data_IF_270778660587
#
_entry.id   IF_270778660587
#
_cell.length_a   1.000
_cell.length_b   1.000
_cell.length_c   1.000
_cell.angle_alpha   90.00
_cell.angle_beta   90.00
_cell.angle_gamma   90.00
#
_symmetry.space_group_name_H-M   'P 1'
#
loop_
_entity.id
_entity.type
_entity.pdbx_description
1 polymer ?
#
# COMPACT_ATOMS: atom_id res chain seq x y z
N UNK A 1 -21.40 -33.52 24.92
CA UNK A 1 -20.91 -32.51 24.43
C UNK A 1 -20.24 -31.87 23.92
N UNK A 2 -20.76 -30.55 23.62
CA UNK A 2 -20.61 -29.63 22.73
C UNK A 2 -19.22 -29.50 22.30
N UNK A 3 -18.34 -29.55 21.43
CA UNK A 3 -17.35 -29.17 21.18
C UNK A 3 -17.37 -27.59 21.47
N UNK A 4 -16.67 -26.99 21.99
CA UNK A 4 -16.54 -25.25 21.80
C UNK A 4 -15.70 -24.90 20.43
N UNK A 5 -16.28 -24.17 19.60
CA UNK A 5 -15.38 -23.80 18.68
C UNK A 5 -14.26 -22.88 18.90
N UNK A 6 -13.23 -23.57 18.60
CA UNK A 6 -11.83 -22.88 18.59
C UNK A 6 -11.24 -21.60 17.71
N UNK A 7 -11.28 -20.50 18.50
CA UNK A 7 -11.14 -19.31 18.02
C UNK A 7 -9.70 -18.99 16.98
N UNK A 8 -8.78 -19.89 17.52
CA UNK A 8 -7.40 -19.57 17.21
C UNK A 8 -7.12 -20.56 16.89
N UNK A 9 -6.13 -21.57 15.81
CA UNK A 9 -5.69 -22.97 15.32
C UNK A 9 -4.17 -22.37 14.92
N UNK A 10 -3.47 -23.48 15.45
CA UNK A 10 -1.93 -23.11 14.77
C UNK A 10 -1.92 -24.10 13.53
N UNK A 11 -1.09 -23.76 12.67
CA UNK A 11 -0.61 -24.02 11.71
C UNK A 11 0.06 -25.38 12.01
N UNK A 12 -0.44 -26.62 11.40
CA UNK A 12 0.35 -27.63 11.20
C UNK A 12 0.61 -28.31 9.37
N UNK A 13 1.52 -27.63 8.97
CA UNK A 13 1.78 -28.28 7.83
C UNK A 13 0.63 -27.76 6.54
N UNK A 14 0.32 -28.90 5.66
CA UNK A 14 -0.90 -28.40 4.18
C UNK A 14 -1.79 -28.95 4.42
N UNK A 15 -2.67 -28.99 5.96
CA UNK A 15 -3.94 -29.31 6.14
C UNK A 15 -4.52 -28.17 7.13
N UNK A 16 -5.49 -27.71 6.03
CA UNK A 16 -6.22 -26.51 6.88
C UNK A 16 -7.58 -26.67 7.69
N UNK A 17 -7.94 -27.80 8.72
CA UNK A 17 -9.01 -28.04 9.23
C UNK A 17 -10.11 -27.21 10.05
N UNK A 18 -10.12 -25.70 9.46
CA UNK A 18 -11.01 -25.03 9.51
C UNK A 18 -11.99 -24.40 8.63
N UNK A 19 -13.25 -24.55 8.83
CA UNK A 19 -14.35 -24.35 7.63
C UNK A 19 -13.95 -22.11 6.96
N UNK A 20 -14.36 -22.56 5.78
CA UNK A 20 -13.66 -21.18 5.03
C UNK A 20 -14.56 -20.35 5.64
N UNK A 21 -16.18 -20.66 5.54
CA UNK A 21 -16.96 -19.14 6.42
C UNK A 21 -16.62 -18.76 7.64
N UNK A 22 -16.08 -19.38 8.44
CA UNK A 22 -15.74 -18.58 9.60
C UNK A 22 -14.53 -17.99 9.35
N UNK A 23 -13.56 -18.25 7.80
CA UNK A 23 -12.31 -17.42 7.42
C UNK A 23 -13.22 -15.91 7.05
N UNK A 24 -14.13 -16.19 6.41
CA UNK A 24 -14.30 -14.99 5.48
C UNK A 24 -15.33 -14.05 6.33
N UNK A 25 -16.20 -14.80 7.09
CA UNK A 25 -17.10 -14.17 8.19
C UNK A 25 -15.92 -13.40 8.90
N UNK A 26 -14.77 -14.07 9.26
CA UNK A 26 -14.06 -12.94 10.47
C UNK A 26 -12.97 -12.38 9.95
N UNK A 27 -12.71 -12.02 8.45
CA UNK A 27 -12.23 -11.27 8.07
C UNK A 27 -13.20 -9.77 7.33
N UNK A 28 -14.33 -10.44 7.53
CA UNK A 28 -15.52 -9.89 7.13
C UNK A 28 -15.79 -8.37 8.46
N UNK A 29 -16.00 -9.45 9.52
CA UNK A 29 -16.01 -9.12 10.66
C UNK A 29 -14.93 -7.78 11.22
N UNK A 30 -13.45 -8.09 10.77
CA UNK A 30 -12.43 -7.28 11.29
C UNK A 30 -12.20 -6.43 10.03
N UNK A 31 -12.97 -6.29 8.51
CA UNK A 31 -12.50 -4.93 7.87
C UNK A 31 -13.80 -4.26 8.29
N UNK A 32 -15.12 -4.59 8.66
CA UNK A 32 -16.37 -4.24 9.25
C UNK A 32 -16.12 -3.05 10.34
N UNK A 33 -15.54 -3.79 11.72
CA UNK A 33 -15.51 -3.17 12.81
C UNK A 33 -13.73 -2.06 12.35
N UNK A 34 -13.10 -1.86 11.61
CA UNK A 34 -12.36 -0.87 11.23
C UNK A 34 -12.83 0.16 10.40
N UNK A 35 -13.89 -0.42 9.47
CA UNK A 35 -14.60 0.62 8.78
C UNK A 35 -15.56 1.19 9.65
N UNK A 36 -16.36 0.63 10.47
CA UNK A 36 -17.09 0.98 11.79
C UNK A 36 -16.47 2.23 12.40
N UNK A 37 -15.25 1.69 13.18
CA UNK A 37 -14.83 2.85 13.81
C UNK A 37 -14.00 3.77 13.28
N UNK A 38 -13.38 3.45 12.04
CA UNK A 38 -13.40 4.80 11.29
C UNK A 38 -14.26 5.73 10.74
N UNK A 39 -15.40 5.00 10.85
CA UNK A 39 -16.40 6.14 10.16
C UNK A 39 -17.05 6.85 11.49
N UNK A 40 -17.47 6.12 12.42
CA UNK A 40 -17.81 7.20 13.59
C UNK A 40 -16.98 7.84 14.22
N UNK A 41 -15.67 7.25 14.11
CA UNK A 41 -14.44 8.48 14.98
C UNK A 41 -14.57 10.05 13.56
N UNK A 42 -14.28 9.84 12.64
CA UNK A 42 -14.39 10.51 11.83
C UNK A 42 -15.66 11.39 11.79
N UNK A 43 -17.06 10.58 11.87
CA UNK A 43 -18.14 11.69 12.15
C UNK A 43 -18.25 12.24 13.06
N UNK A 44 -18.11 11.57 14.62
CA UNK A 44 -17.76 12.63 15.86
C UNK A 44 -16.99 13.79 15.97
N UNK A 45 -15.47 13.54 14.99
CA UNK A 45 -14.60 14.65 14.88
C UNK A 45 -14.98 15.66 13.77
N UNK A 46 -15.74 15.31 12.60
CA UNK A 46 -16.59 16.30 11.66
C UNK A 46 -17.85 17.26 12.69
N UNK A 47 -18.44 16.10 13.71
CA UNK A 47 -19.45 16.96 14.22
C UNK A 47 -18.74 17.70 15.89
N UNK A 48 -17.92 17.64 15.92
CA UNK A 48 -17.08 18.06 17.21
C UNK A 48 -16.60 19.72 16.35
N UNK A 49 -16.17 19.64 15.55
CA UNK A 49 -15.47 20.76 14.15
C UNK A 49 -17.16 21.51 13.66
N UNK A 50 -17.84 21.21 13.21
CA UNK A 50 -19.18 21.68 12.55
C UNK A 50 -19.96 22.33 13.92
N UNK A 51 -20.20 21.38 15.02
CA UNK A 51 -20.68 22.23 16.32
C UNK A 51 -20.03 23.34 16.63
N UNK A 52 -18.27 23.47 16.60
CA UNK A 52 -17.86 24.80 16.92
C UNK A 52 -17.73 26.15 16.17
N UNK A 53 -17.78 25.25 14.68
CA UNK A 53 -18.07 26.31 13.63
C UNK A 53 -19.17 27.10 12.90
N UNK A 54 -20.04 26.18 13.05
CA UNK A 54 -21.41 26.57 12.31
C UNK A 54 -22.75 26.32 13.26
N UNK A 55 -22.70 25.25 14.06
CA UNK A 55 -24.37 25.26 15.09
C UNK A 55 -24.08 26.15 15.90
N UNK A 56 -23.05 26.17 16.56
CA UNK A 56 -22.39 27.36 17.41
C UNK A 56 -22.83 28.99 17.09
N UNK A 57 -21.97 29.01 15.74
CA UNK A 57 -22.00 30.54 14.84
C UNK A 57 -23.89 30.79 14.67
N UNK A 58 -24.52 29.66 14.40
CA UNK A 58 -26.00 30.03 13.68
C UNK A 58 -27.27 30.14 14.73
N UNK A 59 -26.55 28.68 15.19
CA UNK A 59 -28.08 28.46 16.21
C UNK A 59 -27.60 28.75 17.98
N UNK A 60 -26.82 29.44 17.94
CA UNK A 60 -26.03 29.78 19.71
C UNK A 60 -25.33 31.28 19.33
N UNK A 61 -25.59 32.21 18.15
CA UNK A 61 -24.90 33.42 18.29
C UNK A 61 -24.20 33.81 19.57
N UNK A 62 -25.16 33.93 20.36
CA UNK A 62 -24.28 34.09 22.23
C UNK A 62 -23.44 33.58 22.50
N UNK A 63 -23.30 32.35 22.25
CA UNK A 63 -22.11 31.33 22.54
C UNK A 63 -20.70 31.34 21.71
N UNK A 64 -20.50 32.23 20.48
CA UNK A 64 -19.61 32.22 19.86
C UNK A 64 -18.50 33.46 20.28
N UNK A 65 -17.87 33.19 19.93
CA UNK A 65 -16.47 34.50 20.14
C UNK A 65 -16.21 35.12 19.20
N UNK A 66 -16.25 36.41 19.28
CA UNK A 66 -15.89 37.58 18.39
C UNK A 66 -14.78 38.28 18.15
N UNK A 67 -13.90 38.30 17.26
CA UNK A 67 -12.84 39.12 16.58
C UNK A 67 -12.63 40.58 17.14
N UNK A 68 -11.64 40.91 18.46
CA UNK A 68 -11.59 42.48 18.39
C UNK A 68 -10.30 42.75 18.66
N UNK A 69 -10.41 43.90 19.73
CA UNK A 69 -9.07 44.18 20.06
C UNK A 69 -8.96 44.27 21.68
N UNK A 70 -7.70 44.29 22.50
CA UNK A 70 -8.14 44.49 24.27
C UNK A 70 -6.59 44.97 24.32
N UNK A 71 -6.84 46.03 25.37
CA UNK A 71 -5.53 46.57 25.95
C UNK A 71 -5.15 45.53 27.35
N UNK A 72 -3.78 44.79 27.30
CA UNK A 72 -3.70 44.52 28.07
C UNK A 72 -2.97 45.33 29.21
N UNK A 73 -3.65 45.01 30.41
CA UNK A 73 -3.59 45.89 31.87
C UNK A 73 -2.62 45.47 32.62
N UNK A 74 -2.56 44.27 32.74
CA UNK A 74 -1.09 43.90 33.73
C UNK A 74 -0.90 42.33 33.21
N UNK A 75 0.48 41.80 33.61
CA UNK A 75 0.60 40.64 33.55
C UNK A 75 1.45 39.83 34.60
N UNK A 76 0.88 39.00 34.96
CA UNK A 76 1.30 37.75 36.45
C UNK A 76 1.16 36.66 36.01
N UNK A 77 2.61 35.68 37.12
CA UNK A 77 2.12 34.43 36.92
C UNK A 77 1.85 33.73 38.29
N UNK A 78 0.58 32.76 37.99
CA UNK A 78 0.03 32.31 39.13
C UNK A 78 0.97 30.70 39.64
N UNK A 79 0.97 30.68 40.42
CA UNK A 79 1.98 29.30 41.02
C UNK A 79 0.88 28.60 41.62
N UNK A 80 0.79 27.05 41.77
CA UNK A 80 0.23 26.13 41.99
C UNK A 80 0.89 24.88 42.71
N UNK A 81 0.85 24.44 43.93
CA UNK A 81 1.26 23.70 44.51
C UNK A 81 0.57 22.17 44.46
N UNK A 82 1.07 21.61 44.02
CA UNK A 82 0.76 19.70 43.55
C UNK A 82 0.94 19.47 45.00
N UNK A 83 0.29 18.04 45.23
CA UNK A 83 0.07 17.17 46.21
C UNK A 83 1.79 16.35 45.51
N UNK A 84 2.34 16.66 46.58
CA UNK A 84 4.17 15.97 46.15
C UNK A 84 4.95 17.03 45.84
N UNK A 85 4.65 18.36 46.28
CA UNK A 85 5.73 19.53 46.08
C UNK A 85 6.05 20.10 44.81
N UNK A 86 5.88 19.62 44.02
CA UNK A 86 5.98 19.93 42.23
C UNK A 86 4.88 21.28 42.18
N UNK A 87 6.10 22.84 41.70
CA UNK A 87 4.94 23.78 41.85
C UNK A 87 4.67 23.82 39.80
N UNK A 88 3.34 24.33 39.37
CA UNK A 88 2.92 25.03 38.57
C UNK A 88 3.02 26.12 38.07
N UNK A 89 3.20 26.54 37.18
CA UNK A 89 3.43 28.14 36.42
C UNK A 89 2.02 28.30 35.38
N UNK A 90 1.29 29.35 35.49
CA UNK A 90 0.16 29.25 35.15
C UNK A 90 0.73 31.38 34.33
N UNK A 91 0.24 31.57 33.18
CA UNK A 91 0.58 32.63 32.33
C UNK A 91 -0.75 33.01 32.63
N UNK A 92 -0.95 34.17 33.38
CA UNK A 92 -1.96 35.18 33.33
C UNK A 92 -2.37 36.80 32.91
N UNK A 93 -2.63 36.86 32.10
CA UNK A 93 -2.86 38.33 31.37
C UNK A 93 -4.15 39.16 31.68
N UNK A 94 -4.14 40.25 32.35
CA UNK A 94 -5.34 40.92 32.67
C UNK A 94 -5.36 41.87 31.32
N UNK A 95 -6.57 41.72 30.43
CA UNK A 95 -6.89 42.32 29.22
C UNK A 95 -8.30 43.48 29.39
N UNK A 96 -7.96 43.97 29.19
CA UNK A 96 -9.26 45.45 28.90
C UNK A 96 -9.80 45.26 27.48
N UNK A 97 -11.18 45.09 27.63
CA UNK A 97 -12.09 44.76 26.41
C UNK A 97 -12.67 46.01 26.02
N UNK A 98 -12.61 47.14 25.51
CA UNK A 98 -13.60 48.16 25.52
C UNK A 98 -14.72 47.42 24.25
N UNK A 99 -15.96 46.96 24.89
CA UNK A 99 -17.01 46.94 24.09
C UNK A 99 -17.85 48.07 23.47
N UNK A 100 -18.95 47.78 22.69
CA UNK A 100 -19.94 49.04 22.78
C UNK A 100 -20.79 49.63 23.97
N UNK A 101 -20.84 48.72 24.43
CA UNK A 101 -21.95 48.57 25.75
C UNK A 101 -20.88 48.79 26.98
N UNK A 102 -20.12 48.41 27.25
CA UNK A 102 -19.41 48.25 28.52
C UNK A 102 -18.22 48.00 28.62
N UNK A 103 -17.31 48.59 29.62
CA UNK A 103 -15.89 47.79 29.70
C UNK A 103 -15.74 46.64 30.85
N UNK A 104 -14.94 46.00 30.05
CA UNK A 104 -14.58 44.46 30.61
C UNK A 104 -13.26 43.73 31.14
N UNK A 105 -12.98 43.49 31.94
CA UNK A 105 -11.63 43.13 32.45
C UNK A 105 -11.29 41.55 32.33
N UNK A 106 -10.68 41.16 31.90
CA UNK A 106 -11.22 39.51 32.28
C UNK A 106 -9.06 38.78 32.49
N UNK A 107 -8.71 38.06 32.99
CA UNK A 107 -7.47 37.23 33.37
C UNK A 107 -7.56 36.23 32.76
N UNK A 108 -6.63 36.37 31.09
CA UNK A 108 -6.60 35.17 30.33
C UNK A 108 -5.54 35.24 29.58
N UNK A 109 -5.22 33.99 28.94
CA UNK A 109 -4.15 33.70 27.75
C UNK A 109 -4.73 32.91 26.86
N UNK A 110 -5.34 31.22 27.47
CA UNK A 110 -5.73 30.51 26.45
C UNK A 110 -7.65 29.99 26.99
N UNK A 111 -8.39 29.43 26.08
CA UNK A 111 -9.36 29.39 27.03
C UNK A 111 -9.13 28.22 27.88
N UNK A 112 -8.30 27.16 27.52
CA UNK A 112 -8.27 26.16 29.12
C UNK A 112 -6.91 26.56 29.63
N UNK A 113 -7.11 26.87 30.95
CA UNK A 113 -5.62 26.70 32.11
C UNK A 113 -4.62 26.10 31.42
N UNK A 114 -3.62 26.28 31.01
CA UNK A 114 -3.03 25.49 30.60
C UNK A 114 -1.19 25.95 31.55
N UNK A 115 -1.29 24.65 32.15
CA UNK A 115 0.24 24.59 34.00
C UNK A 115 1.38 24.15 33.48
N UNK A 116 2.11 24.95 32.74
CA UNK A 116 3.86 24.81 33.11
C UNK A 116 4.61 24.49 33.93
N UNK A 117 5.07 23.17 34.00
CA UNK A 117 6.30 22.70 34.65
C UNK A 117 7.43 23.20 34.69
N UNK A 118 7.70 24.25 33.77
CA UNK A 118 9.17 25.27 33.25
C UNK A 118 8.94 26.48 33.90
N UNK A 119 8.78 27.54 35.13
CA UNK A 119 8.94 28.69 35.42
C UNK A 119 8.87 30.04 33.97
N UNK A 120 10.41 29.56 33.74
CA UNK A 120 10.84 30.14 32.00
C UNK A 120 10.54 30.11 31.31
N UNK A 121 9.73 28.97 30.70
CA UNK A 121 8.70 28.81 29.60
C UNK A 121 7.85 29.55 30.00
N UNK A 122 6.91 29.71 31.36
CA UNK A 122 5.75 30.54 31.42
C UNK A 122 5.98 31.98 31.83
N UNK A 123 7.73 32.73 32.00
CA UNK A 123 7.87 33.89 32.05
C UNK A 123 8.20 34.80 30.81
N UNK A 124 8.58 33.57 29.94
CA UNK A 124 8.96 34.20 28.29
C UNK A 124 7.63 34.44 27.49
N UNK A 125 6.05 33.69 28.39
CA UNK A 125 4.92 33.90 27.68
C UNK A 125 4.23 35.47 28.21
N UNK A 126 4.43 35.61 29.14
CA UNK A 126 3.84 36.92 30.08
C UNK A 126 5.20 38.36 29.55
N UNK A 127 6.17 37.94 29.67
CA UNK A 127 7.28 38.75 28.77
C UNK A 127 6.40 39.60 27.28
N UNK A 128 6.09 38.34 27.26
CA UNK A 128 5.60 39.07 25.32
C UNK A 128 4.56 39.66 25.30
N UNK A 129 3.82 39.99 26.31
CA UNK A 129 2.79 40.72 26.54
C UNK A 129 3.46 42.00 27.13
N UNK A 130 3.14 43.68 26.49
CA UNK A 130 3.27 44.25 27.08
C UNK A 130 2.09 45.43 27.92
N UNK A 131 2.57 45.82 28.90
CA UNK A 131 1.02 46.60 28.96
C UNK A 131 0.75 47.63 29.02
N UNK A 132 -0.50 48.47 28.38
CA UNK A 132 -0.39 49.05 27.99
C UNK A 132 -0.69 49.37 26.41
N UNK A 133 -0.24 48.34 25.53
CA UNK A 133 -0.38 47.88 24.23
C UNK A 133 -1.65 46.90 24.35
N UNK A 134 -2.25 47.55 22.30
CA UNK A 134 -3.54 46.49 21.97
C UNK A 134 -2.99 45.29 21.34
N UNK A 135 -4.02 44.52 21.38
CA UNK A 135 -3.51 43.03 21.00
C UNK A 135 -5.12 42.99 20.35
N UNK A 136 -4.55 41.86 19.11
CA UNK A 136 -5.57 41.07 18.87
C UNK A 136 -7.10 40.17 20.00
N UNK A 137 -7.65 40.06 20.00
CA UNK A 137 -8.58 39.51 21.21
C UNK A 137 -9.80 38.75 20.27
N UNK A 138 -10.06 37.42 20.95
CA UNK A 138 -11.83 36.83 21.01
C UNK A 138 -12.37 37.32 22.01
N UNK A 139 -12.90 37.64 22.75
CA UNK A 139 -14.34 37.53 23.52
C UNK A 139 -15.13 37.23 23.28
N UNK A 140 -16.31 36.13 24.23
CA UNK A 140 -17.36 35.06 24.34
C UNK A 140 -18.61 36.72 24.50
N UNK A 141 -18.96 36.16 23.21
CA UNK A 141 -20.77 36.98 22.80
C UNK A 141 -21.69 37.41 24.19
N UNK A 142 -21.49 35.95 24.71
CA UNK A 142 -22.34 35.47 25.97
C UNK A 142 -21.79 36.29 27.34
N UNK A 143 -20.87 36.69 27.16
CA UNK A 143 -19.86 37.03 28.50
C UNK A 143 -18.27 37.61 28.06
N UNK A 144 -18.56 38.91 27.84
CA UNK A 144 -17.37 39.46 27.43
C UNK A 144 -16.05 39.07 28.37
N UNK A 145 -16.48 39.26 29.58
CA UNK A 145 -14.80 39.05 30.81
C UNK A 145 -14.22 37.55 30.20
N UNK A 146 -14.83 36.61 29.56
CA UNK A 146 -14.31 35.78 28.52
C UNK A 146 -13.50 35.82 27.39
N UNK A 147 -12.37 36.29 27.68
CA UNK A 147 -11.50 36.84 26.43
C UNK A 147 -10.52 36.01 26.45
N UNK A 148 -9.90 35.06 25.25
CA UNK A 148 -8.81 34.89 24.73
C UNK A 148 -7.89 35.76 23.77
N UNK A 149 -6.75 35.59 24.30
CA UNK A 149 -5.70 36.23 23.71
C UNK A 149 -4.78 35.20 22.35
N UNK A 150 -4.68 33.87 22.78
CA UNK A 150 -4.09 33.30 21.50
C UNK A 150 -5.22 31.56 21.48
N UNK A 151 -5.24 31.70 20.08
CA UNK A 151 -6.16 30.31 19.37
C UNK A 151 -5.20 29.31 19.45
N UNK A 152 -5.45 28.07 20.23
CA UNK A 152 -4.58 26.66 20.71
C UNK A 152 -4.56 26.57 19.24
N UNK A 153 -3.53 26.01 18.10
CA UNK A 153 -3.84 25.21 17.23
C UNK A 153 -3.81 23.35 17.79
N UNK A 154 -4.96 23.27 17.04
CA UNK A 154 -5.50 21.50 18.03
C UNK A 154 -4.96 20.39 17.03
N UNK A 155 -3.09 19.98 17.31
CA UNK A 155 -2.55 19.07 16.00
C UNK A 155 -3.18 17.99 16.66
N UNK A 156 -3.75 17.18 17.70
CA UNK A 156 -4.23 16.39 18.73
C UNK A 156 -5.54 16.15 17.67
N UNK A 157 -6.31 17.04 16.99
CA UNK A 157 -7.17 16.97 16.42
C UNK A 157 -7.27 16.27 14.99
N UNK A 158 -5.89 17.31 14.21
CA UNK A 158 -5.34 16.31 12.37
C UNK A 158 -4.73 14.86 13.16
N UNK A 159 -4.25 14.90 14.04
CA UNK A 159 -3.90 13.32 14.16
C UNK A 159 -4.93 12.42 14.53
N UNK A 160 -6.14 12.75 15.05
CA UNK A 160 -6.93 11.73 15.30
C UNK A 160 -7.64 11.83 13.85
N UNK A 161 -7.88 12.47 13.51
CA UNK A 161 -8.68 12.65 12.11
C UNK A 161 -8.23 11.66 11.10
N UNK A 162 -6.38 12.04 10.84
CA UNK A 162 -5.49 10.78 9.83
C UNK A 162 -5.82 9.73 10.16
N UNK A 163 -5.70 9.16 12.10
CA UNK A 163 -5.95 8.23 12.35
C UNK A 163 -6.92 7.36 11.78
N UNK A 164 -8.45 7.95 11.93
CA UNK A 164 -9.62 7.42 11.68
C UNK A 164 -10.15 7.45 10.14
N UNK A 165 -8.77 8.78 9.57
CA UNK A 165 -9.42 8.43 8.12
C UNK A 165 -8.18 7.34 7.56
N UNK A 166 -7.43 6.66 8.05
CA UNK A 166 -6.38 5.77 7.60
C UNK A 166 -7.92 4.16 7.42
N UNK A 167 -8.25 4.35 9.39
CA UNK A 167 -9.19 2.98 9.12
C UNK A 167 -10.48 2.83 8.70
N UNK A 168 -11.06 3.80 7.97
CA UNK A 168 -12.07 3.55 7.26
C UNK A 168 -11.42 3.38 5.86
N UNK A 169 -10.43 4.25 5.39
CA UNK A 169 -9.84 3.53 4.15
C UNK A 169 -9.62 2.08 4.07
N UNK A 170 -8.92 1.88 4.83
CA UNK A 170 -8.33 0.28 4.91
C UNK A 170 -10.10 -0.85 5.50
N UNK A 171 -10.56 -0.18 5.86
CA UNK A 171 -11.92 -0.78 6.12
C UNK A 171 -12.41 -0.93 5.36
N UNK A 172 -12.87 0.60 4.41
CA UNK A 172 -13.36 0.12 2.73
C UNK A 172 -13.36 -0.71 2.08
N UNK A 173 -12.12 -0.29 1.78
CA UNK A 173 -11.18 -1.04 1.01
C UNK A 173 -11.45 -2.98 0.60
N UNK A 174 -11.08 -3.05 2.09
CA UNK A 174 -10.80 -4.57 2.94
C UNK A 174 -12.57 -5.21 2.69
N UNK A 175 -13.53 -4.31 3.19
CA UNK A 175 -14.80 -4.75 2.88
C UNK A 175 -15.08 -4.83 1.48
N UNK A 176 -14.64 -3.98 0.46
CA UNK A 176 -15.64 -4.16 -0.57
C UNK A 176 -14.90 -5.14 -1.43
N UNK A 177 -13.50 -5.64 -1.13
CA UNK A 177 -13.11 -6.61 -1.58
C UNK A 177 -13.29 -7.63 -1.00
N UNK A 178 -14.24 -7.82 0.53
CA UNK A 178 -14.45 -9.28 0.83
C UNK A 178 -16.21 -9.04 0.66
N UNK A 179 -17.01 -8.00 0.12
CA UNK A 179 -18.28 -7.63 -0.43
C UNK A 179 -18.45 -7.91 -1.66
N UNK A 180 -17.48 -8.15 -2.76
CA UNK A 180 -17.41 -8.47 -3.66
C UNK A 180 -16.66 -9.91 -4.33
N UNK A 181 -16.42 -10.14 -3.29
CA UNK A 181 -15.92 -11.72 -3.03
C UNK A 181 -17.04 -12.69 -2.17
N UNK A 182 -17.53 -11.79 -1.28
CA UNK A 182 -19.05 -12.58 -0.33
C UNK A 182 -20.25 -13.48 -1.27
N UNK A 183 -20.92 -14.31 -1.03
CA UNK A 183 -21.39 -15.16 -1.76
C UNK A 183 -20.99 -15.25 -3.52
N UNK A 184 -19.57 -15.01 -3.64
CA UNK A 184 -19.16 -15.12 -4.87
C UNK A 184 -18.89 -16.88 -4.23
N UNK A 185 -19.28 -17.80 -5.23
CA UNK A 185 -18.62 -18.89 -4.95
C UNK A 185 -16.93 -19.29 -5.12
N UNK A 186 -16.27 -19.77 -4.41
CA UNK A 186 -15.23 -20.52 -5.28
C UNK A 186 -14.67 -19.94 -6.58
N UNK A 187 -15.67 -20.40 -7.10
CA UNK A 187 -15.60 -20.64 -9.22
C UNK A 187 -15.88 -19.13 -9.58
N UNK A 188 -16.27 -18.33 -8.53
CA UNK A 188 -16.31 -16.71 -9.35
C UNK A 188 -15.40 -16.44 -8.89
N UNK A 189 -14.99 -16.38 -7.90
CA UNK A 189 -13.46 -15.49 -7.10
C UNK A 189 -12.22 -16.16 -7.89
N UNK A 190 -12.31 -17.33 -8.32
CA UNK A 190 -10.88 -17.45 -9.43
C UNK A 190 -11.14 -17.60 -10.43
N UNK A 191 -12.67 -17.27 -10.71
CA UNK A 191 -12.92 -17.30 -12.72
C UNK A 191 -12.70 -15.46 -12.93
N UNK A 192 -13.07 -14.96 -11.84
CA UNK A 192 -13.00 -13.02 -11.53
C UNK A 192 -11.17 -12.40 -11.45
N UNK A 193 -10.49 -13.21 -10.96
CA UNK A 193 -8.87 -13.07 -10.81
C UNK A 193 -8.44 -13.66 -11.96
N UNK A 194 -9.34 -15.03 -12.83
CA UNK A 194 -8.54 -15.32 -14.11
C UNK A 194 -9.29 -14.34 -15.36
N UNK A 195 -10.54 -13.46 -14.64
CA UNK A 195 -11.56 -12.67 -15.61
C UNK A 195 -10.46 -10.95 -15.78
N UNK A 196 -9.73 -10.94 -14.72
CA UNK A 196 -9.01 -9.81 -14.89
C UNK A 196 -7.38 -9.70 -15.54
N UNK A 197 -7.55 -11.01 -15.83
CA UNK A 197 -6.18 -11.49 -17.16
C UNK A 197 -7.12 -11.40 -18.64
N UNK A 198 -8.60 -11.19 -18.62
CA UNK A 198 -9.06 -11.25 -19.26
C UNK A 198 -10.17 -10.03 -20.16
N UNK A 199 -9.13 -8.87 -20.34
CA UNK A 199 -9.51 -8.30 -21.39
C UNK A 199 -9.70 -8.30 -22.63
N UNK A 200 -10.86 -9.94 -22.77
CA UNK A 200 -11.13 -10.35 -23.77
C UNK A 200 -12.63 -10.05 -24.04
N UNK A 201 -12.69 -8.75 -23.73
CA UNK A 201 -14.31 -8.27 -24.30
C UNK A 201 -13.86 -7.40 -25.77
N UNK A 202 -12.80 -7.29 -26.68
CA UNK A 202 -12.78 -7.34 -27.66
C UNK A 202 -12.92 -7.84 -28.38
N UNK A 203 -12.53 -9.77 -27.90
CA UNK A 203 -12.25 -10.61 -29.05
C UNK A 203 -13.82 -11.19 -29.97
N UNK A 204 -14.79 -10.83 -28.99
CA UNK A 204 -15.71 -11.23 -29.66
C UNK A 204 -16.46 -10.47 -30.71
N UNK A 205 -15.85 -9.31 -31.34
CA UNK A 205 -15.99 -8.83 -32.29
C UNK A 205 -14.88 -8.68 -33.83
N UNK A 206 -14.15 -9.66 -33.60
CA UNK A 206 -12.76 -10.74 -34.66
C UNK A 206 -13.84 -11.36 -34.96
N UNK A 207 -13.39 -11.68 -36.10
CA UNK A 207 -14.05 -12.63 -37.22
C UNK A 207 -13.59 -14.45 -36.54
N UNK A 208 -14.12 -15.76 -36.62
CA UNK A 208 -14.16 -16.82 -36.13
C UNK A 208 -12.46 -17.03 -36.61
N UNK A 209 -11.76 -17.44 -35.66
CA UNK A 209 -10.28 -17.75 -36.46
C UNK A 209 -10.23 -19.16 -36.93
N UNK A 210 -9.94 -19.77 -37.29
CA UNK A 210 -9.77 -21.17 -38.10
C UNK A 210 -9.60 -22.10 -36.40
N UNK A 211 -8.72 -21.39 -35.69
CA UNK A 211 -8.36 -22.26 -34.40
C UNK A 211 -9.47 -21.81 -32.92
N UNK A 212 -10.42 -22.31 -32.61
CA UNK A 212 -10.87 -21.08 -31.66
C UNK A 212 -10.12 -21.50 -30.06
N UNK A 213 -9.78 -22.74 -30.12
CA UNK A 213 -9.34 -23.02 -29.01
C UNK A 213 -8.03 -22.86 -28.69
N UNK A 214 -7.20 -22.31 -30.02
CA UNK A 214 -6.17 -22.25 -29.92
C UNK A 214 -5.49 -20.91 -29.36
N UNK A 215 -5.15 -20.68 -28.03
CA UNK A 215 -4.73 -19.13 -27.28
C UNK A 215 -3.98 -18.29 -28.60
N UNK A 216 -4.39 -17.04 -28.56
CA UNK A 216 -4.33 -15.90 -29.54
C UNK A 216 -2.67 -15.73 -29.54
N UNK A 217 -2.18 -15.82 -30.50
CA UNK A 217 -0.30 -15.23 -30.65
C UNK A 217 -0.38 -14.06 -30.79
N UNK A 218 -1.25 -12.73 -31.18
CA UNK A 218 -1.48 -11.31 -31.31
C UNK A 218 -0.52 -10.63 -30.48
N UNK A 219 0.13 -11.54 -28.92
CA UNK A 219 1.06 -10.93 -28.16
C UNK A 219 2.63 -11.25 -28.82
N UNK A 220 2.80 -12.29 -29.82
CA UNK A 220 3.85 -12.79 -29.95
C UNK A 220 4.15 -12.22 -31.61
N UNK A 221 3.24 -11.49 -31.94
CA UNK A 221 3.46 -11.35 -33.47
C UNK A 221 4.26 -9.52 -33.14
N UNK A 222 3.11 -8.85 -32.39
CA UNK A 222 3.18 -7.54 -32.03
C UNK A 222 4.43 -6.91 -31.69
N UNK A 223 5.51 -7.82 -32.21
CA UNK A 223 7.16 -7.32 -31.58
C UNK A 223 7.95 -8.15 -32.72
N UNK A 224 8.34 -7.49 -33.73
CA UNK A 224 9.40 -8.30 -34.88
C UNK A 224 11.04 -8.79 -33.76
N UNK A 225 11.72 -9.28 -33.94
CA UNK A 225 12.72 -9.79 -33.24
C UNK A 225 13.79 -8.92 -34.29
N UNK A 226 15.42 -8.73 -33.39
CA UNK A 226 16.17 -8.23 -34.32
C UNK A 226 17.18 -9.02 -34.69
N UNK A 227 17.03 -10.14 -34.49
CA UNK A 227 17.90 -11.26 -34.74
C UNK A 227 17.11 -12.50 -35.62
N UNK A 228 15.59 -12.91 -35.13
CA UNK A 228 14.58 -13.71 -35.68
C UNK A 228 13.14 -12.74 -35.98
N UNK A 229 12.62 -13.45 -36.62
CA UNK A 229 11.52 -13.10 -36.89
C UNK A 229 10.53 -13.11 -35.39
N UNK A 230 10.90 -13.44 -34.62
CA UNK A 230 9.40 -12.95 -33.33
C UNK A 230 9.70 -13.43 -32.00
N UNK A 231 9.79 -11.85 -31.39
CA UNK A 231 10.58 -12.24 -30.25
C UNK A 231 9.24 -11.96 -29.13
N UNK A 232 9.61 -13.08 -28.67
CA UNK A 232 8.86 -13.34 -27.36
C UNK A 232 8.76 -12.80 -25.88
N UNK A 233 7.01 -12.57 -25.55
CA UNK A 233 7.60 -11.49 -24.00
C UNK A 233 7.64 -12.26 -23.13
N UNK A 234 8.02 -11.65 -21.89
CA UNK A 234 8.69 -12.01 -20.64
C UNK A 234 7.25 -12.37 -19.95
N UNK A 235 6.37 -13.71 -19.82
CA UNK A 235 5.39 -13.72 -18.55
C UNK A 235 6.09 -12.81 -17.32
N UNK A 236 5.73 -12.06 -17.41
CA UNK A 236 6.26 -11.08 -15.82
C UNK A 236 5.92 -11.39 -14.70
N UNK A 237 6.88 -11.42 -14.05
CA UNK A 237 7.25 -11.48 -12.84
C UNK A 237 6.20 -10.57 -11.64
N UNK A 238 5.35 -10.86 -10.83
CA UNK A 238 4.47 -9.52 -10.10
C UNK A 238 4.98 -8.61 -9.93
N UNK A 239 4.88 -7.22 -10.71
CA UNK A 239 5.33 -5.80 -10.81
C UNK A 239 4.45 -5.26 -9.33
N UNK A 240 3.17 -5.82 -9.19
CA UNK A 240 2.49 -5.11 -8.59
C UNK A 240 2.82 -5.16 -7.42
N UNK A 241 3.95 -6.84 -6.54
CA UNK A 241 4.51 -6.29 -5.30
C UNK A 241 5.41 -5.03 -5.32
N UNK A 242 6.48 -5.02 -6.30
CA UNK A 242 6.86 -3.16 -5.97
C UNK A 242 6.03 -2.30 -6.05
N UNK A 243 5.03 -2.11 -6.50
CA UNK A 243 3.88 -1.30 -6.89
C UNK A 243 3.45 -1.00 -4.98
N UNK A 244 2.93 -1.99 -4.66
CA UNK A 244 2.61 -2.34 -3.42
C UNK A 244 3.45 -1.88 -1.96
N UNK A 245 4.42 -2.41 -2.30
CA UNK A 245 5.67 -1.89 -1.60
C UNK A 245 6.27 -0.28 -1.67
N UNK A 246 5.82 0.58 -2.60
CA UNK A 246 6.49 1.33 -2.81
C UNK A 246 4.95 2.51 -2.35
N UNK A 247 3.71 1.96 -2.63
CA UNK A 247 2.45 2.93 -2.00
C UNK A 247 2.82 2.72 -0.37
N UNK A 248 3.00 1.48 -0.07
CA UNK A 248 3.29 1.73 1.57
C UNK A 248 4.16 2.55 1.84
N UNK A 249 5.41 2.39 1.44
CA UNK A 249 6.61 3.11 1.89
C UNK A 249 6.02 4.60 1.70
N UNK A 250 5.65 5.32 0.74
CA UNK A 250 5.21 6.65 0.56
C UNK A 250 3.97 6.56 1.31
N UNK A 251 2.92 5.84 2.20
CA UNK A 251 1.99 6.83 2.73
C UNK A 251 2.22 6.37 4.43
N UNK A 252 3.19 5.26 4.51
CA UNK A 252 3.82 5.45 5.66
C UNK A 252 4.45 6.39 6.32
N UNK A 253 5.69 6.89 5.42
CA UNK A 253 6.76 8.31 5.10
C UNK A 253 5.66 9.02 5.52
N UNK A 254 4.91 9.34 4.40
CA UNK A 254 4.07 10.66 4.94
C UNK A 254 3.28 10.89 6.09
N UNK A 255 2.57 9.76 7.06
CA UNK A 255 2.08 9.70 8.17
C UNK A 255 3.00 9.51 8.86
N UNK A 256 4.61 9.38 9.36
CA UNK A 256 5.68 9.28 10.02
C UNK A 256 6.36 10.80 10.21
N UNK A 257 5.65 11.49 9.01
CA UNK A 257 6.09 13.32 8.73
C UNK A 257 5.59 13.58 10.07
N UNK A 258 4.09 14.01 9.98
CA UNK A 258 3.20 14.26 10.72
C UNK A 258 3.28 13.95 11.86
N UNK A 259 3.93 13.01 12.32
CA UNK A 259 4.35 12.98 13.86
C UNK A 259 5.38 13.37 14.10
N UNK A 260 6.65 13.70 13.30
CA UNK A 260 7.68 14.09 13.53
C UNK A 260 7.50 15.56 13.73
N UNK A 261 6.30 16.15 12.56
CA UNK A 261 6.30 17.36 12.87
C UNK A 261 5.62 17.95 14.01
N UNK A 262 4.84 17.16 14.55
CA UNK A 262 3.91 17.25 16.21
C UNK A 262 5.43 17.69 17.07
N UNK A 263 6.03 16.50 17.12
CA UNK A 263 7.32 16.28 18.15
C UNK A 263 7.84 17.59 17.97
N UNK A 264 8.90 17.95 16.63
CA UNK A 264 9.40 19.35 16.68
C UNK A 264 8.34 20.73 16.92
N UNK A 265 7.38 20.53 16.92
CA UNK A 265 6.63 21.70 17.50
C UNK A 265 6.63 21.66 19.20
N UNK A 266 6.31 20.04 19.81
CA UNK A 266 6.52 19.95 20.95
C UNK A 266 7.83 20.54 21.65
N UNK A 267 8.80 20.22 20.87
CA UNK A 267 10.31 20.63 21.69
C UNK A 267 10.43 21.93 21.41
N UNK A 268 10.17 22.63 20.21
CA UNK A 268 9.99 24.19 20.19
C UNK A 268 9.47 24.64 21.20
N UNK A 269 8.41 24.21 21.74
CA UNK A 269 7.38 24.56 23.34
C UNK A 269 7.86 24.27 24.99
N UNK A 270 9.18 23.22 24.50
CA UNK A 270 9.66 22.34 25.49
C UNK A 270 8.73 21.71 26.22
N UNK A 271 7.84 21.38 25.97
CA UNK A 271 6.69 20.49 26.58
C UNK A 271 6.81 19.06 25.67
N UNK A 272 7.68 18.10 26.56
CA UNK A 272 7.85 16.65 26.24
C UNK A 272 7.07 15.72 26.27
N UNK A 273 5.98 15.45 25.28
CA UNK A 273 5.17 14.54 24.90
C UNK A 273 6.07 12.93 24.69
N UNK A 274 6.57 12.23 25.87
CA UNK A 274 6.67 11.27 25.93
C UNK A 274 6.25 10.48 24.95
N UNK A 275 5.22 9.86 25.03
CA UNK A 275 4.12 8.95 23.97
C UNK A 275 4.38 9.13 22.81
N UNK A 276 3.95 10.66 22.03
CA UNK A 276 4.26 11.12 20.88
C UNK A 276 5.51 10.53 20.41
N UNK A 277 6.88 10.89 21.00
CA UNK A 277 7.96 10.77 20.56
C UNK A 277 8.15 8.94 20.82
N UNK A 278 7.78 8.59 22.00
CA UNK A 278 8.10 6.80 21.45
C UNK A 278 7.26 6.05 20.05
N UNK A 279 6.17 6.72 20.20
CA UNK A 279 5.26 6.56 18.52
C UNK A 279 6.27 6.64 17.72
N UNK A 280 6.64 8.13 17.27
CA UNK A 280 7.74 8.38 16.71
C UNK A 280 8.95 7.71 16.03
N UNK A 281 9.17 7.47 16.79
CA UNK A 281 10.36 6.73 16.60
C UNK A 281 9.90 5.29 16.43
N UNK A 282 8.99 4.57 17.23
CA UNK A 282 8.32 3.77 16.15
C UNK A 282 7.98 3.21 15.08
N UNK A 283 7.36 4.49 14.78
CA UNK A 283 6.88 5.25 13.42
C UNK A 283 8.10 5.18 11.97
N UNK A 284 9.05 5.52 12.82
CA UNK A 284 10.79 6.24 11.85
C UNK A 284 11.21 4.72 11.49
N UNK A 285 11.21 3.53 12.40
CA UNK A 285 12.07 2.73 12.11
C UNK A 285 11.35 1.72 11.52
N UNK A 286 9.80 1.30 11.38
CA UNK A 286 8.95 1.26 10.10
C UNK A 286 8.89 1.66 8.95
N UNK A 287 8.94 3.04 8.56
CA UNK A 287 9.43 3.73 7.41
C UNK A 287 11.19 3.45 6.90
N UNK A 288 11.60 3.25 7.97
CA UNK A 288 12.96 2.74 7.37
C UNK A 288 13.36 1.15 7.19
N UNK A 289 12.49 0.41 7.50
CA UNK A 289 12.64 -0.81 7.01
C UNK A 289 11.50 -0.70 5.92
N UNK A 290 10.59 -0.32 5.49
CA UNK A 290 10.09 -0.38 4.95
C UNK A 290 10.71 0.07 2.78
N UNK A 291 11.43 1.41 3.28
CA UNK A 291 11.75 1.83 1.96
C UNK A 291 13.44 1.15 2.29
N UNK A 292 13.90 0.47 3.03
CA UNK A 292 15.04 -0.73 2.80
C UNK A 292 14.47 -1.96 1.73
N UNK A 293 13.71 -2.33 2.72
CA UNK A 293 13.25 -3.06 1.63
C UNK A 293 12.68 -3.33 0.07
N UNK A 294 12.13 -1.82 -0.06
CA UNK A 294 11.61 -1.55 -1.46
C UNK A 294 12.87 -1.33 -2.13
N UNK A 295 13.78 -0.58 -1.54
CA UNK A 295 15.36 -0.49 -2.30
C UNK A 295 15.90 -1.65 -2.55
N UNK A 296 16.14 -3.21 -1.15
CA UNK A 296 16.54 -4.27 -1.77
C UNK A 296 15.67 -4.85 -2.94
N UNK A 297 14.23 -4.81 -2.95
CA UNK A 297 13.59 -5.30 -4.05
C UNK A 297 13.88 -4.64 -5.52
N UNK A 298 14.06 -3.74 -5.82
CA UNK A 298 14.99 -3.14 -6.68
C UNK A 298 16.05 -3.26 -7.26
N UNK A 299 17.05 -2.79 -6.37
CA UNK A 299 18.29 -3.58 -6.57
C UNK A 299 18.62 -5.18 -7.07
N UNK A 300 17.29 -5.58 -6.36
CA UNK A 300 17.50 -7.46 -7.20
C UNK A 300 17.36 -7.65 -8.13
N UNK A 301 15.48 -7.00 -8.87
CA UNK A 301 15.17 -6.92 -9.98
C UNK A 301 16.16 -6.30 -11.11
N UNK A 302 16.74 -4.92 -11.02
CA UNK A 302 17.98 -4.16 -11.56
C UNK A 302 19.33 -4.82 -11.95
N UNK A 303 19.87 -5.57 -11.00
CA UNK A 303 20.56 -6.08 -11.09
C UNK A 303 21.04 -7.76 -12.15
N UNK A 304 19.82 -8.09 -12.28
CA UNK A 304 19.63 -8.94 -13.28
C UNK A 304 19.38 -8.25 -14.85
N UNK A 305 20.02 -8.14 -15.58
CA UNK A 305 19.63 -6.90 -16.85
C UNK A 305 18.38 -7.87 -17.57
N UNK A 306 18.15 -7.65 -18.64
CA UNK A 306 16.82 -8.00 -19.56
C UNK A 306 17.70 -9.24 -20.53
N UNK A 307 16.64 -10.31 -20.31
CA UNK A 307 16.92 -11.65 -21.42
C UNK A 307 15.80 -11.47 -22.55
N UNK A 308 16.27 -11.47 -23.61
CA UNK A 308 15.68 -11.65 -24.93
C UNK A 308 15.55 -12.98 -25.30
N UNK A 309 14.06 -13.43 -25.95
CA UNK A 309 14.20 -14.92 -26.35
C UNK A 309 13.61 -14.52 -27.89
N UNK A 310 14.06 -14.67 -29.35
CA UNK A 310 13.73 -14.61 -30.51
C UNK A 310 13.58 -15.75 -30.79
N UNK A 311 12.58 -16.44 -31.67
CA UNK A 311 11.90 -17.38 -32.81
C UNK A 311 12.50 -17.38 -34.17
N UNK A 312 12.74 -18.39 -35.06
CA UNK A 312 12.38 -17.92 -36.18
C UNK A 312 11.50 -18.17 -37.01
N UNK A 313 10.41 -18.74 -36.32
CA UNK A 313 9.23 -19.14 -37.06
C UNK A 313 8.07 -18.87 -36.48
N UNK A 314 6.68 -18.52 -36.50
CA UNK A 314 5.74 -18.67 -36.10
C UNK A 314 4.52 -18.93 -37.41
N UNK A 315 3.73 -19.94 -36.76
CA UNK A 315 3.51 -20.57 -36.09
C UNK A 315 4.05 -21.84 -36.19
N UNK A 316 4.23 -22.71 -34.43
CA UNK A 316 5.17 -23.21 -34.29
C UNK A 316 4.11 -24.95 -34.60
N UNK A 317 5.36 -25.75 -35.21
CA UNK A 317 4.28 -27.07 -35.43
C UNK A 317 5.25 -28.43 -34.86
N UNK A 318 4.43 -29.56 -34.76
CA UNK A 318 5.20 -30.48 -33.81
C UNK A 318 5.77 -31.44 -35.19
N UNK A 319 6.78 -31.89 -34.50
CA UNK A 319 8.28 -32.23 -35.42
C UNK A 319 9.16 -31.35 -36.26
N UNK A 320 9.14 -30.30 -36.21
CA UNK A 320 9.74 -29.45 -36.58
C UNK A 320 10.72 -28.46 -35.66
N UNK A 321 12.10 -28.35 -36.43
CA UNK A 321 13.35 -27.70 -35.41
C UNK A 321 13.43 -26.53 -35.83
N UNK A 322 13.92 -25.29 -34.81
CA UNK A 322 13.46 -24.41 -34.54
C UNK A 322 14.48 -23.45 -34.12
N UNK A 323 15.19 -22.09 -34.92
CA UNK A 323 15.71 -21.58 -34.27
C UNK A 323 15.81 -20.81 -33.14
N UNK A 324 16.96 -20.50 -32.04
CA UNK A 324 16.40 -19.74 -30.92
C UNK A 324 17.68 -18.87 -30.65
N UNK A 325 17.51 -17.38 -30.72
CA UNK A 325 18.19 -16.78 -30.13
C UNK A 325 18.01 -16.01 -28.98
N UNK A 326 19.33 -16.47 -27.94
CA UNK A 326 19.06 -16.06 -26.59
C UNK A 326 19.87 -15.13 -26.18
N UNK A 327 19.34 -13.88 -25.87
CA UNK A 327 20.40 -12.50 -24.99
C UNK A 327 20.43 -12.43 -24.07
N UNK A 328 20.82 -12.47 -23.29
CA UNK A 328 21.28 -12.04 -22.01
C UNK A 328 22.34 -10.44 -21.46
N UNK A 329 21.54 -9.75 -20.97
CA UNK A 329 22.51 -8.35 -21.47
C UNK A 329 22.48 -7.93 -19.97
N UNK A 330 23.58 -7.31 -19.24
CA UNK A 330 23.62 -6.80 -17.85
C UNK A 330 25.04 -7.11 -17.45
N UNK A 331 25.52 -6.94 -16.44
CA UNK A 331 26.84 -6.97 -15.22
C UNK A 331 26.74 -8.17 -14.57
N UNK A 332 26.94 -9.37 -14.90
CA UNK A 332 27.02 -10.50 -14.13
C UNK A 332 27.78 -11.33 -14.17
N UNK A 333 28.04 -12.24 -13.38
CA UNK A 333 28.65 -13.68 -13.36
C UNK A 333 27.63 -14.55 -13.09
N UNK A 334 27.70 -15.28 -14.08
CA UNK A 334 26.43 -16.14 -13.92
C UNK A 334 27.01 -17.53 -13.65
N UNK A 335 26.52 -18.24 -12.94
CA UNK A 335 26.89 -19.21 -12.47
C UNK A 335 26.61 -20.63 -13.27
N UNK A 336 24.91 -20.63 -13.31
CA UNK A 336 24.76 -21.87 -14.18
C UNK A 336 23.40 -20.78 -15.25
N UNK A 337 23.21 -20.89 -16.60
CA UNK A 337 22.17 -20.56 -17.49
C UNK A 337 21.67 -21.69 -17.94
N UNK A 338 20.19 -22.32 -17.70
CA UNK A 338 19.46 -23.56 -18.57
C UNK A 338 18.33 -22.81 -19.43
N UNK A 339 18.21 -23.43 -20.39
CA UNK A 339 17.26 -23.03 -21.22
C UNK A 339 16.16 -24.51 -21.37
N UNK A 340 14.81 -24.31 -21.01
CA UNK A 340 13.99 -25.98 -20.92
C UNK A 340 12.94 -25.37 -21.74
N UNK A 341 12.62 -26.07 -22.64
CA UNK A 341 11.59 -26.23 -23.29
C UNK A 341 10.49 -27.29 -22.18
N UNK A 342 9.41 -26.90 -22.13
CA UNK A 342 8.38 -26.59 -21.11
C UNK A 342 7.15 -26.90 -21.47
N UNK A 343 6.21 -28.19 -21.39
CA UNK A 343 4.54 -28.16 -22.08
C UNK A 343 4.09 -28.49 -20.20
N UNK A 344 2.91 -27.51 -19.90
CA UNK A 344 2.60 -27.14 -18.45
C UNK A 344 1.05 -27.82 -18.97
N UNK A 345 0.13 -28.79 -18.51
CA UNK A 345 -1.35 -29.18 -18.39
C UNK A 345 -1.59 -28.36 -17.05
N UNK A 346 -2.83 -27.47 -17.68
CA UNK A 346 -3.34 -27.05 -16.18
C UNK A 346 -4.88 -27.79 -16.28
N UNK A 347 -5.47 -28.42 -15.36
CA UNK A 347 -6.51 -29.01 -14.97
C UNK A 347 -7.42 -28.41 -13.95
N UNK A 348 -8.22 -27.28 -14.38
CA UNK A 348 -9.14 -26.69 -13.36
C UNK A 348 -10.49 -27.69 -13.47
N UNK A 349 -10.91 -28.15 -12.02
CA UNK A 349 -11.80 -28.91 -11.26
C UNK A 349 -12.77 -28.85 -10.27
N UNK A 350 -14.16 -28.93 -10.39
CA UNK A 350 -14.64 -29.03 -8.62
C UNK A 350 -14.34 -30.33 -8.21
N UNK A 351 -13.62 -29.70 -6.23
CA UNK A 351 -13.75 -30.52 -5.69
C UNK A 351 -14.48 -30.39 -4.56
N UNK A 352 -15.38 -30.96 -4.72
CA UNK A 352 -16.66 -30.80 -3.86
C UNK A 352 -17.35 -29.16 -4.20
N UNK A 353 -17.35 -28.60 -3.57
CA UNK A 353 -17.85 -27.46 -3.42
C UNK A 353 -16.41 -26.37 -3.65
N UNK A 354 -15.59 -26.59 -3.83
CA UNK A 354 -14.04 -25.72 -4.15
C UNK A 354 -13.55 -25.87 -5.72
N UNK A 355 -13.16 -24.70 -6.07
CA UNK A 355 -12.93 -25.23 -7.49
C UNK A 355 -11.10 -24.86 -6.82
N UNK A 356 -10.57 -26.21 -7.63
CA UNK A 356 -9.14 -26.20 -7.70
C UNK A 356 -8.95 -26.16 -8.76
N UNK A 357 -7.38 -26.02 -9.25
CA UNK A 357 -6.52 -25.74 -10.22
C UNK A 357 -5.14 -26.69 -10.27
N UNK A 358 -4.92 -27.76 -11.40
CA UNK A 358 -3.76 -28.43 -10.74
C UNK A 358 -3.22 -27.90 -12.19
N UNK A 359 -1.76 -27.71 -11.99
CA UNK A 359 -0.96 -27.36 -13.16
C UNK A 359 0.44 -28.51 -12.83
N UNK A 360 0.37 -29.55 -14.26
CA UNK A 360 1.10 -30.82 -14.30
C UNK A 360 2.35 -30.79 -15.37
N UNK A 361 3.71 -30.73 -15.19
CA UNK A 361 4.38 -30.47 -16.08
C UNK A 361 4.55 -31.95 -17.01
N UNK A 362 4.23 -31.71 -18.22
CA UNK A 362 4.20 -33.22 -18.86
C UNK A 362 4.79 -33.63 -20.04
N UNK A 363 6.06 -32.39 -19.77
CA UNK A 363 7.35 -32.28 -20.94
C UNK A 363 8.43 -31.35 -20.89
N UNK A 364 9.69 -31.62 -20.17
CA UNK A 364 10.70 -30.96 -19.66
C UNK A 364 11.60 -31.52 -20.51
N UNK A 365 12.36 -30.63 -21.25
CA UNK A 365 13.10 -31.14 -22.35
C UNK A 365 14.47 -29.62 -22.53
N UNK A 366 16.22 -30.09 -22.12
CA UNK A 366 16.88 -29.32 -22.14
C UNK A 366 17.08 -28.76 -23.27
N UNK A 367 17.35 -27.76 -23.58
CA UNK A 367 17.90 -26.90 -24.70
C UNK A 367 18.87 -26.48 -24.58
N UNK A 368 19.64 -25.70 -23.98
CA UNK A 368 20.72 -25.70 -23.61
C UNK A 368 21.43 -25.31 -22.16
N UNK A 369 22.00 -25.43 -21.85
CA UNK A 369 22.79 -25.27 -20.38
C UNK A 369 24.49 -24.71 -20.05
N UNK A 370 24.59 -23.33 -19.54
CA UNK A 370 25.78 -22.69 -19.74
C UNK A 370 26.40 -22.49 -18.51
N UNK A 371 27.62 -22.57 -18.20
CA UNK A 371 27.85 -22.74 -16.92
C UNK A 371 29.57 -21.54 -16.81
N UNK A 372 29.36 -20.51 -15.71
CA UNK A 372 30.61 -19.90 -15.48
C UNK A 372 30.51 -18.68 -16.60
N UNK A 373 29.50 -18.05 -17.09
CA UNK A 373 29.61 -17.05 -17.93
C UNK A 373 30.32 -15.99 -17.06
N UNK A 374 30.40 -15.07 -17.80
CA UNK A 374 30.57 -13.38 -17.27
C UNK A 374 30.01 -12.77 -18.54
N UNK A 375 29.02 -11.76 -17.66
CA UNK A 375 28.57 -10.82 -18.65
C UNK A 375 29.02 -9.68 -18.43
N UNK A 376 29.21 -8.83 -19.11
CA UNK A 376 29.97 -7.16 -19.23
C UNK A 376 28.60 -6.65 -19.82
N UNK A 377 28.98 -5.43 -18.88
CA UNK A 377 28.19 -4.08 -19.51
C UNK A 377 28.59 -3.39 -20.98
N UNK A 378 27.57 -3.44 -22.34
CA UNK A 378 27.42 -3.32 -23.45
C UNK A 378 28.34 -4.37 -23.98
N UNK A 379 28.35 -5.95 -23.64
CA UNK A 379 28.89 -7.17 -24.52
C UNK A 379 27.42 -8.03 -24.24
N UNK A 380 26.51 -7.99 -24.33
CA UNK A 380 25.93 -9.14 -23.81
C UNK A 380 25.87 -10.22 -24.09
N UNK A 381 26.06 -11.50 -23.80
CA UNK A 381 25.58 -12.70 -24.17
C UNK A 381 24.65 -13.40 -25.00
N UNK A 382 25.45 -13.19 -26.16
CA UNK A 382 24.74 -14.08 -27.49
C UNK A 382 24.99 -15.73 -28.08
N UNK A 383 23.82 -16.67 -28.05
CA UNK A 383 23.83 -18.01 -28.52
C UNK A 383 22.55 -17.98 -29.25
N UNK A 384 23.00 -18.50 -30.58
CA UNK A 384 22.23 -19.47 -31.49
C UNK A 384 21.72 -20.93 -30.92
N UNK A 385 20.75 -21.39 -30.57
CA UNK A 385 20.31 -22.21 -30.43
C UNK A 385 19.49 -22.97 -31.24
N UNK A 386 18.98 -24.60 -31.32
CA UNK A 386 18.34 -24.93 -32.00
C UNK A 386 17.10 -25.69 -30.61
N UNK A 387 16.16 -26.18 -30.92
CA UNK A 387 15.20 -27.01 -30.18
C UNK A 387 14.09 -27.64 -31.54
N UNK A 388 13.75 -28.63 -31.12
CA UNK A 388 12.71 -29.26 -31.58
C UNK A 388 11.30 -29.36 -31.25
N UNK A 389 10.25 -29.04 -31.41
CA UNK A 389 9.20 -29.51 -30.76
C UNK A 389 8.51 -31.31 -31.32
N UNK A 390 8.86 -32.01 -30.08
CA UNK A 390 8.47 -33.22 -30.30
C UNK A 390 7.46 -33.34 -31.31
N UNK A 391 7.45 -34.62 -32.31
CA UNK A 391 6.53 -35.41 -33.23
C UNK A 391 5.10 -35.70 -32.52
N UNK A 392 5.44 -35.68 -30.91
CA UNK A 392 4.07 -36.24 -30.42
C UNK A 392 3.54 -35.35 -29.29
N UNK A 393 4.14 -33.88 -29.97
CA UNK A 393 3.62 -32.97 -28.80
C UNK A 393 1.70 -32.34 -28.95
N UNK A 394 1.58 -32.34 -27.80
CA UNK A 394 -0.46 -31.84 -28.30
C UNK A 394 0.02 -30.35 -28.65
N UNK A 395 -0.65 -29.85 -29.29
CA UNK A 395 -1.27 -28.10 -29.70
C UNK A 395 -1.15 -27.39 -28.52
N UNK A 396 -1.01 -26.08 -28.24
CA UNK A 396 -1.44 -25.19 -27.54
C UNK A 396 -2.98 -25.07 -27.51
N UNK A 397 -3.75 -25.37 -26.14
CA UNK A 397 -4.85 -25.11 -26.27
C UNK A 397 -5.32 -24.28 -24.74
N UNK A 398 -6.36 -23.94 -25.02
CA UNK A 398 -7.66 -23.18 -24.06
C UNK A 398 -8.71 -23.72 -24.05
N UNK A 399 -8.90 -23.82 -22.57
CA UNK A 399 -10.49 -24.20 -22.60
C UNK A 399 -10.88 -23.69 -21.27
N UNK A 400 -12.36 -23.46 -20.92
CA UNK A 400 -12.93 -23.21 -19.43
C UNK A 400 -12.17 -23.60 -18.27
N UNK A 401 -12.11 -25.09 -18.55
CA UNK A 401 -11.44 -26.05 -17.47
C UNK A 401 -10.16 -26.43 -17.75
N UNK A 402 -10.08 -26.85 -18.62
CA UNK A 402 -8.27 -27.08 -19.52
C UNK A 402 -7.61 -25.97 -20.61
N UNK A 403 -6.19 -26.22 -20.38
CA UNK A 403 -5.18 -25.77 -21.07
C UNK A 403 -4.14 -26.44 -21.29
N UNK A 404 -3.47 -26.28 -22.30
CA UNK A 404 -2.15 -26.42 -22.18
C UNK A 404 -0.92 -25.77 -23.02
N UNK A 405 -0.31 -25.48 -21.65
CA UNK A 405 0.62 -23.76 -22.26
C UNK A 405 2.10 -24.62 -22.54
N UNK A 406 2.62 -24.32 -23.68
CA UNK A 406 4.17 -24.63 -23.93
C UNK A 406 4.67 -23.01 -23.50
N UNK A 407 6.04 -23.33 -22.87
CA UNK A 407 6.98 -22.56 -22.88
C UNK A 407 8.41 -22.79 -22.89
N UNK A 408 9.15 -21.80 -22.95
CA UNK A 408 10.26 -21.68 -23.01
C UNK A 408 10.81 -20.79 -21.46
N UNK A 409 11.99 -22.20 -21.18
CA UNK A 409 12.08 -21.14 -19.63
C UNK A 409 13.72 -21.03 -19.71
N UNK A 410 13.69 -19.58 -19.06
CA UNK A 410 14.97 -19.56 -18.44
C UNK A 410 15.20 -19.58 -17.30
N UNK A 411 16.52 -20.39 -16.34
CA UNK A 411 16.40 -20.52 -15.47
C UNK A 411 18.02 -20.41 -14.91
N UNK A 412 18.30 -18.88 -14.59
CA UNK A 412 19.61 -18.44 -14.29
C UNK A 412 20.11 -18.43 -13.05
N UNK A 413 21.40 -18.93 -12.13
CA UNK A 413 21.64 -18.75 -11.37
C UNK A 413 23.15 -17.61 -11.27
N UNK A 414 22.74 -16.27 -10.82
CA UNK A 414 24.35 -15.02 -10.60
C UNK A 414 24.84 -14.97 -9.08
N UNK A 415 25.88 -14.90 -9.26
CA UNK A 415 26.58 -14.62 -8.13
C UNK A 415 26.29 -13.01 -7.76
N UNK A 416 25.65 -13.03 -6.11
CA UNK A 416 24.90 -11.60 -6.19
C UNK A 416 23.17 -11.41 -5.84
N UNK A 417 22.64 -12.02 -7.31
CA UNK A 417 21.48 -11.46 -7.70
C UNK A 417 20.37 -13.21 -7.23
N UNK A 418 21.45 -14.25 -7.06
CA UNK A 418 20.48 -15.61 -6.95
C UNK A 418 19.92 -15.86 -7.70
N UNK A 419 18.92 -17.37 -7.74
CA UNK A 419 18.39 -17.67 -9.02
C UNK A 419 17.02 -17.05 -9.11
N UNK A 420 16.91 -16.81 -11.37
CA UNK A 420 16.02 -16.19 -11.63
C UNK A 420 15.51 -17.23 -11.91
N UNK A 421 13.85 -17.11 -12.40
CA UNK A 421 13.12 -18.35 -13.43
C UNK A 421 12.77 -17.28 -14.30
N UNK A 422 12.17 -16.96 -15.54
CA UNK A 422 12.08 -16.39 -16.85
C UNK A 422 11.12 -17.51 -17.53
N UNK A 423 10.05 -16.80 -18.02
CA UNK A 423 9.36 -17.39 -18.42
C UNK A 423 8.64 -16.67 -19.74
N UNK A 424 8.98 -17.62 -21.00
CA UNK A 424 8.69 -17.16 -22.69
C UNK A 424 7.23 -18.25 -22.76
N UNK A 425 6.12 -17.90 -23.32
CA UNK A 425 5.11 -18.48 -23.61
C UNK A 425 5.62 -18.73 -25.49
N UNK A 426 5.27 -20.01 -25.87
CA UNK A 426 4.78 -20.25 -26.94
C UNK A 426 4.03 -20.97 -27.58
N UNK A 427 3.71 -20.69 -28.79
CA UNK A 427 1.66 -21.49 -29.32
C UNK A 427 2.42 -22.62 -30.25
N UNK A 428 2.14 -23.51 -30.22
CA UNK A 428 1.92 -24.68 -30.49
C UNK A 428 0.69 -25.21 -31.29
N UNK A 429 1.01 -25.29 -32.88
CA UNK A 429 -0.18 -25.31 -33.66
C UNK A 429 -0.02 -26.68 -33.50
N UNK A 430 -1.81 -27.45 -33.90
CA UNK A 430 -1.93 -29.12 -34.39
C UNK A 430 -1.25 -28.81 -35.74
N UNK A 431 -0.73 -29.99 -36.23
CA UNK A 431 0.06 -30.81 -37.62
C UNK A 431 -1.00 -30.63 -38.51
N UNK A 432 -0.06 -30.16 -39.13
CA UNK A 432 -1.48 -29.64 -40.88
C UNK A 432 -1.44 -30.99 -41.17
N UNK A 433 -2.85 -31.25 -41.52
CA UNK A 433 -2.89 -32.71 -42.58
C UNK A 433 -2.51 -32.64 -43.66
#
# INVERSE_FOLDING_TARGET
>A
MARWPRLWEKKRGKRRTGSPLLGSVGEAMFFASLLFLGSIGLVAVVASIAFESVVATYLFPEATYTAGKCVVMETALGEKQLDGGAVRYQPRILVHVHTKTEDYYGWTYRRNPTWYSDREAAEQIVDGFRPGWEYPCWYASYDPSTVILRRSTNFALWSILLVFASFAAIGAIGMFYTLLLFGASAERRSALAKSAQKIELIGDLLPPSAYPNIPSADNLTNSPGVRLAYRLPIEVSPAWWLFATLLFSLIWSGMTAVFALGVLADLERREFNWLLILLTIGAIAVGVWSIYHFLRQIALHTRVGPTYIEISNHPLLPGRDYNLHLSQAGRMHVKKMRVTLVCEEEATFLHGTDVRTETAKVYDAEVANFRGLVIRPGAPFEEMLHFQIPLSAMHSFKSSHNAVHWKLLVDLDAKGAGRQLRSFPIVVYPPVQ
#
